data_IF_099086814703
#
_entry.id   IF_099086814703
#
_cell.length_a   1.000
_cell.length_b   1.000
_cell.length_c   1.000
_cell.angle_alpha   90.00
_cell.angle_beta   90.00
_cell.angle_gamma   90.00
#
_symmetry.space_group_name_H-M   'P 1'
#
loop_
_entity.id
_entity.type
_entity.pdbx_description
1 polymer ?
#
# COMPACT_ATOMS: atom_id res chain seq x y z
N UNK A 1 -10.91 -3.51 9.49
CA UNK A 1 -10.63 -3.96 8.22
C UNK A 1 -11.68 -3.79 6.91
N UNK A 2 -12.70 -4.12 7.16
CA UNK A 2 -13.32 -4.13 6.19
C UNK A 2 -14.00 -2.33 5.81
N UNK A 3 -14.33 -2.02 7.06
CA UNK A 3 -15.13 -0.71 7.22
C UNK A 3 -13.86 0.70 7.18
N UNK A 4 -12.24 -0.01 6.64
CA UNK A 4 -11.24 0.95 7.23
C UNK A 4 -10.42 0.54 5.93
N UNK A 5 -9.04 0.07 5.90
CA UNK A 5 -7.87 -0.49 5.36
C UNK A 5 -8.88 -0.82 3.60
N UNK A 6 -9.09 -2.07 3.88
CA UNK A 6 -9.88 -2.84 2.80
C UNK A 6 -10.88 -2.21 2.12
N UNK A 7 -11.17 -1.22 2.87
CA UNK A 7 -12.50 -0.20 2.12
C UNK A 7 -11.78 0.84 1.13
N UNK A 8 -10.75 1.68 2.29
CA UNK A 8 -10.83 2.64 1.70
C UNK A 8 -9.05 2.71 0.91
N UNK A 9 -8.84 1.52 0.82
CA UNK A 9 -7.05 1.24 0.38
C UNK A 9 -7.34 0.63 -0.49
N UNK A 10 -7.08 -0.76 -0.50
CA UNK A 10 -7.57 -2.11 -1.18
C UNK A 10 -8.66 -1.72 -2.39
N UNK A 11 -9.94 -1.78 -2.17
CA UNK A 11 -10.70 -1.89 -2.92
C UNK A 11 -10.81 -0.83 -3.82
N UNK A 12 -10.32 0.51 -3.19
CA UNK A 12 -10.71 1.58 -4.41
C UNK A 12 -9.37 1.74 -4.63
N UNK A 13 -8.11 1.24 -4.75
CA UNK A 13 -7.11 1.03 -4.96
C UNK A 13 -7.16 0.23 -6.84
N UNK A 14 -7.83 -0.79 -6.24
CA UNK A 14 -7.81 -2.13 -7.35
C UNK A 14 -9.13 -1.41 -8.13
N UNK A 15 -10.49 -0.90 -7.47
CA UNK A 15 -11.24 -0.19 -8.38
C UNK A 15 -10.78 0.57 -9.48
N UNK A 16 -10.02 1.66 -8.90
CA UNK A 16 -9.70 2.82 -9.78
C UNK A 16 -8.61 2.85 -10.54
N UNK A 17 -7.63 1.52 -10.62
CA UNK A 17 -6.66 1.25 -11.50
C UNK A 17 -6.86 0.37 -12.30
N UNK A 18 -7.72 -0.80 -12.14
CA UNK A 18 -8.32 -1.89 -13.18
C UNK A 18 -9.34 -0.39 -13.77
N UNK A 19 -10.34 -0.13 -13.37
CA UNK A 19 -10.79 0.61 -14.33
C UNK A 19 -10.40 1.79 -15.55
N UNK A 20 -9.07 2.66 -15.20
CA UNK A 20 -8.14 3.06 -15.96
C UNK A 20 -7.80 2.24 -16.71
N UNK A 21 -8.27 1.13 -17.23
CA UNK A 21 -7.96 0.12 -17.99
C UNK A 21 -9.16 -0.30 -18.74
N UNK A 22 -10.41 -0.12 -18.13
CA UNK A 22 -11.18 -0.87 -18.85
C UNK A 22 -11.43 -1.84 -17.93
N UNK A 23 -10.92 -1.97 -17.10
CA UNK A 23 -11.35 -3.78 -16.41
C UNK A 23 -12.17 -3.74 -15.15
N UNK A 24 -13.46 -4.47 -15.26
CA UNK A 24 -13.61 -5.02 -13.88
C UNK A 24 -13.10 -5.62 -13.29
N UNK A 25 -12.92 -5.38 -11.78
CA UNK A 25 -12.53 -6.49 -11.05
C UNK A 25 -13.52 -6.76 -10.10
N UNK A 26 -13.37 -7.99 -10.17
CA UNK A 26 -14.35 -8.90 -8.68
C UNK A 26 -13.82 -9.58 -7.88
N UNK A 27 -13.95 -9.40 -6.70
CA UNK A 27 -13.77 -10.03 -5.04
C UNK A 27 -14.84 -10.78 -4.98
N UNK A 28 -14.40 -12.46 -4.94
CA UNK A 28 -15.65 -13.20 -4.15
C UNK A 28 -15.46 -13.51 -3.34
N UNK A 29 -14.37 -13.26 -2.91
CA UNK A 29 -14.44 -13.18 -1.05
C UNK A 29 -14.51 -12.13 -0.54
N UNK A 30 -15.03 -11.22 -0.93
CA UNK A 30 -15.83 -9.92 -0.39
C UNK A 30 -17.71 -10.19 -0.84
N UNK A 31 -18.31 -11.13 -2.04
CA UNK A 31 -19.62 -11.69 -1.82
C UNK A 31 -20.47 -11.08 -0.69
N UNK A 32 -21.29 -10.57 -0.74
CA UNK A 32 -22.47 -10.56 0.46
C UNK A 32 -22.78 -11.69 1.09
N UNK A 33 -23.07 -12.34 0.67
CA UNK A 33 -23.99 -13.35 1.29
C UNK A 33 -22.99 -14.19 2.10
N UNK A 34 -21.80 -14.26 1.21
CA UNK A 34 -20.38 -15.11 1.86
C UNK A 34 -19.57 -14.12 3.31
N UNK A 35 -19.82 -12.89 2.86
CA UNK A 35 -19.45 -12.45 4.54
C UNK A 35 -20.81 -12.87 5.18
N UNK A 36 -22.10 -12.40 5.10
CA UNK A 36 -22.90 -12.31 6.43
C UNK A 36 -22.88 -13.65 6.72
N UNK A 37 -22.64 -14.55 5.99
CA UNK A 37 -22.23 -16.21 6.29
C UNK A 37 -20.88 -16.18 7.30
N UNK A 38 -20.00 -15.66 7.07
CA UNK A 38 -19.09 -15.97 7.76
C UNK A 38 -19.11 -14.97 9.19
N UNK A 39 -20.09 -14.09 9.28
CA UNK A 39 -20.03 -13.60 10.57
C UNK A 39 -20.82 -14.38 11.19
N UNK A 40 -21.45 -15.30 11.12
CA UNK A 40 -22.37 -15.96 11.90
C UNK A 40 -21.48 -17.00 12.40
N UNK A 41 -20.81 -17.49 11.27
CA UNK A 41 -19.64 -18.56 12.13
C UNK A 41 -19.10 -18.04 13.45
N UNK A 42 -18.74 -19.16 14.22
CA UNK A 42 -18.10 -18.89 15.61
C UNK A 42 -16.61 -18.85 15.49
N UNK A 43 -16.26 -17.79 16.23
CA UNK A 43 -14.66 -17.40 16.58
C UNK A 43 -14.10 -18.15 16.75
N UNK A 44 -13.96 -19.26 17.02
CA UNK A 44 -13.45 -20.23 17.37
C UNK A 44 -12.94 -21.29 16.27
N UNK A 45 -13.78 -20.92 15.22
CA UNK A 45 -14.21 -21.58 14.03
C UNK A 45 -13.01 -20.20 13.14
N UNK A 46 -13.33 -19.60 12.97
CA UNK A 46 -12.83 -18.44 12.25
C UNK A 46 -11.17 -18.19 12.82
N UNK A 47 -11.04 -18.17 13.97
CA UNK A 47 -9.40 -18.12 14.66
C UNK A 47 -9.07 -18.50 15.07
N UNK A 48 -8.92 -19.43 14.04
CA UNK A 48 -7.97 -20.77 15.07
C UNK A 48 -6.35 -19.94 14.70
N UNK A 49 -5.74 -21.20 15.98
CA UNK A 49 -3.78 -20.96 15.88
C UNK A 49 -3.50 -20.96 14.49
N UNK A 50 -4.08 -21.67 13.05
CA UNK A 50 -3.60 -21.59 12.14
C UNK A 50 -4.23 -20.36 10.89
N UNK A 51 -2.98 -19.93 10.33
CA UNK A 51 -3.58 -18.60 9.80
C UNK A 51 -4.66 -19.56 8.35
N UNK A 52 -5.53 -18.95 8.02
CA UNK A 52 -6.65 -19.55 6.72
C UNK A 52 -6.91 -20.77 7.07
N UNK A 53 -6.97 -21.26 8.17
CA UNK A 53 -7.16 -22.47 8.07
C UNK A 53 -8.77 -23.43 7.53
N UNK A 54 -10.01 -22.04 8.02
CA UNK A 54 -11.14 -22.69 7.14
C UNK A 54 -11.46 -22.78 5.33
N UNK A 55 -10.50 -21.90 5.19
CA UNK A 55 -10.24 -21.50 3.89
C UNK A 55 -9.21 -22.92 2.83
N UNK A 56 -8.36 -23.14 3.87
CA UNK A 56 -7.60 -24.39 3.08
C UNK A 56 -8.28 -25.82 3.69
N UNK A 57 -8.54 -26.11 4.49
CA UNK A 57 -9.46 -27.20 4.87
C UNK A 57 -11.01 -27.35 3.52
N UNK A 58 -11.58 -26.63 3.88
CA UNK A 58 -12.71 -25.97 2.64
C UNK A 58 -11.87 -26.43 0.89
N UNK A 59 -10.84 -26.23 1.02
CA UNK A 59 -10.34 -26.74 -0.80
C UNK A 59 -9.23 -27.48 -0.39
N UNK A 60 -8.91 -28.18 0.50
CA UNK A 60 -7.74 -29.21 0.69
C UNK A 60 -7.41 -29.88 -0.64
N UNK A 61 -8.66 -30.24 -1.48
CA UNK A 61 -8.06 -30.96 -2.77
C UNK A 61 -7.84 -30.42 -3.69
N UNK A 62 -7.93 -28.75 -3.64
CA UNK A 62 -7.59 -27.98 -4.66
C UNK A 62 -6.34 -27.06 -4.83
N UNK A 63 -5.88 -27.31 -3.27
CA UNK A 63 -4.64 -26.11 -3.15
C UNK A 63 -3.64 -27.01 -2.79
N UNK A 64 -2.07 -26.89 -4.00
CA UNK A 64 -1.14 -27.85 -3.68
C UNK A 64 -0.12 -26.92 -2.29
N UNK A 65 0.18 -28.16 -1.75
CA UNK A 65 1.21 -28.33 -0.98
C UNK A 65 1.98 -26.70 -0.51
N UNK A 66 2.68 -26.83 -1.95
CA UNK A 66 3.94 -25.57 -1.18
C UNK A 66 3.03 -24.22 -1.56
N UNK A 67 1.75 -24.15 -2.01
CA UNK A 67 0.74 -22.85 -1.50
C UNK A 67 0.39 -22.74 -0.64
N UNK A 68 0.07 -23.92 0.58
CA UNK A 68 -0.82 -23.79 1.67
C UNK A 68 0.82 -23.79 2.92
N UNK A 69 1.44 -24.08 2.35
CA UNK A 69 2.74 -24.52 3.43
C UNK A 69 3.43 -23.05 2.92
N UNK A 70 3.22 -22.07 2.31
CA UNK A 70 4.22 -20.82 2.08
C UNK A 70 4.21 -20.48 2.88
N UNK A 71 5.45 -19.61 3.59
CA UNK A 71 5.89 -18.55 4.05
C UNK A 71 4.71 -16.78 3.76
N UNK A 72 3.65 -16.61 4.84
CA UNK A 72 3.71 -14.98 4.22
C UNK A 72 4.71 -14.07 4.05
N UNK A 73 4.25 -14.14 2.70
CA UNK A 73 4.81 -12.45 2.01
C UNK A 73 4.31 -11.36 1.47
N UNK A 74 4.16 -10.16 2.42
CA UNK A 74 3.84 -9.09 2.25
C UNK A 74 4.55 -8.95 0.51
N UNK A 75 2.92 -8.01 0.18
CA UNK A 75 3.43 -6.87 -1.37
C UNK A 75 4.48 -6.07 -0.58
N UNK A 76 5.76 -6.23 -1.12
CA UNK A 76 6.68 -5.30 -0.94
C UNK A 76 7.40 -4.86 -2.23
N UNK A 77 7.70 -3.43 -2.81
CA UNK A 77 7.81 -3.16 -3.33
C UNK A 77 9.89 -2.66 -2.84
N UNK A 78 10.22 -2.26 -3.60
CA UNK A 78 11.71 -2.01 -3.93
C UNK A 78 12.37 -0.31 -3.97
N UNK A 79 11.13 0.26 -3.41
CA UNK A 79 10.94 1.32 -3.02
C UNK A 79 12.61 2.06 -2.05
N UNK A 80 13.13 1.75 -1.57
CA UNK A 80 14.22 2.17 -0.96
C UNK A 80 15.26 2.35 -1.89
N UNK A 81 15.26 1.23 -2.72
CA UNK A 81 16.21 1.25 -4.21
C UNK A 81 15.99 1.61 -4.83
N UNK A 82 14.81 2.22 -5.66
CA UNK A 82 14.10 2.84 -6.37
C UNK A 82 14.52 4.96 -6.48
N UNK A 83 13.79 5.07 -5.29
CA UNK A 83 14.29 6.07 -4.62
C UNK A 83 15.70 6.70 -4.63
N UNK A 84 16.04 6.05 -4.19
CA UNK A 84 18.02 5.91 -4.33
C UNK A 84 19.08 6.07 -5.72
N UNK A 85 17.95 5.47 -6.62
CA UNK A 85 18.67 4.95 -7.67
C UNK A 85 17.67 5.42 -8.97
N UNK A 86 16.65 4.99 -9.40
CA UNK A 86 15.70 4.97 -11.28
C UNK A 86 14.95 6.44 -10.52
N UNK A 87 14.21 6.68 -9.43
CA UNK A 87 13.39 7.89 -9.16
C UNK A 87 13.98 8.68 -8.48
N UNK A 88 15.53 8.89 -8.03
CA UNK A 88 16.09 9.93 -7.51
C UNK A 88 16.14 10.94 -8.18
N UNK A 89 16.28 11.55 -9.57
CA UNK A 89 16.16 12.63 -9.94
C UNK A 89 14.67 13.33 -9.94
N UNK A 90 13.38 12.10 -9.96
CA UNK A 90 12.24 12.71 -9.35
C UNK A 90 12.22 13.09 -8.79
N UNK A 91 12.58 12.28 -7.31
CA UNK A 91 12.21 12.49 -6.08
C UNK A 91 12.72 14.11 -5.70
N UNK A 92 13.94 14.11 -5.91
CA UNK A 92 15.02 15.29 -5.76
C UNK A 92 13.65 16.50 -6.46
N UNK A 93 13.23 16.52 -7.36
CA UNK A 93 12.49 17.47 -8.31
C UNK A 93 11.68 17.63 -7.27
N UNK A 94 10.74 16.63 -7.25
CA UNK A 94 9.65 16.92 -6.62
C UNK A 94 9.51 17.83 -5.06
N UNK A 95 10.77 17.41 -4.06
CA UNK A 95 10.86 18.00 -2.69
C UNK A 95 11.26 19.00 -3.35
N UNK A 96 12.02 19.78 -4.08
CA UNK A 96 12.45 21.08 -4.16
C UNK A 96 10.96 21.88 -4.55
N UNK A 97 10.62 21.50 -5.85
CA UNK A 97 9.00 21.73 -5.93
C UNK A 97 8.40 21.99 -4.59
N UNK A 98 8.19 21.26 -3.58
CA UNK A 98 7.00 21.01 -2.56
C UNK A 98 7.98 22.70 -1.21
N UNK A 99 9.62 22.58 -1.27
CA UNK A 99 10.22 23.60 -0.12
C UNK A 99 9.68 25.02 -1.28
N UNK A 100 10.06 25.25 -2.65
CA UNK A 100 9.45 26.47 -3.13
C UNK A 100 7.76 27.08 -2.94
N UNK A 101 6.72 26.07 -2.39
CA UNK A 101 5.48 26.65 -2.40
C UNK A 101 5.75 27.11 -1.02
N UNK A 102 6.35 27.06 0.33
CA UNK A 102 6.90 27.39 1.61
C UNK A 102 5.68 26.82 2.58
N UNK A 103 4.99 25.43 2.31
CA UNK A 103 4.28 24.85 3.30
C UNK A 103 5.54 24.32 4.13
N UNK A 104 6.99 23.66 3.80
CA UNK A 104 7.67 23.00 4.48
C UNK A 104 8.82 24.01 4.73
N UNK A 105 9.46 24.04 5.62
CA UNK A 105 11.00 24.81 5.91
C UNK A 105 12.10 23.77 4.63
N UNK A 106 12.50 24.20 3.65
CA UNK A 106 13.19 23.90 2.91
C UNK A 106 14.84 23.33 3.37
N UNK A 107 15.12 23.48 4.22
CA UNK A 107 16.31 22.99 5.31
C UNK A 107 16.10 21.61 5.99
N UNK A 108 14.42 21.48 6.08
CA UNK A 108 14.29 20.19 7.09
C UNK A 108 13.83 19.32 6.10
N UNK A 109 13.19 19.61 4.79
CA UNK A 109 12.92 18.64 3.61
C UNK A 109 14.19 18.28 2.97
N UNK A 110 15.29 19.28 2.72
CA UNK A 110 16.68 18.66 1.93
C UNK A 110 17.44 18.04 3.66
N UNK A 111 17.68 18.56 4.52
CA UNK A 111 17.96 17.21 5.62
C UNK A 111 17.77 16.06 5.65
N UNK A 112 16.02 16.00 5.81
CA UNK A 112 15.82 14.83 5.96
C UNK A 112 15.74 13.82 4.36
N UNK A 113 15.66 14.10 3.29
CA UNK A 113 16.43 14.08 1.99
C UNK A 113 17.39 13.12 2.29
N UNK A 114 18.39 13.78 2.39
CA UNK A 114 20.13 13.64 3.06
C UNK A 114 20.80 12.45 3.68
N UNK A 115 19.46 12.14 5.13
CA UNK A 115 19.78 11.10 5.68
C UNK A 115 18.91 10.19 5.01
N UNK A 116 18.09 10.42 4.19
CA UNK A 116 17.56 9.33 3.47
C UNK A 116 18.54 8.17 2.16
N UNK A 117 19.25 9.25 1.84
CA UNK A 117 20.52 8.97 0.56
C UNK A 117 21.08 8.44 1.13
N UNK A 118 22.15 8.77 2.47
CA UNK A 118 23.13 8.27 3.21
C UNK A 118 22.50 6.88 4.04
N UNK A 119 21.45 6.47 4.33
CA UNK A 119 20.53 4.89 4.61
C UNK A 119 20.69 5.18 6.18
N UNK A 120 19.98 6.32 6.79
CA UNK A 120 20.08 6.93 8.35
C UNK A 120 18.94 5.31 8.61
N UNK A 121 18.88 4.81 9.73
CA UNK A 121 17.82 4.08 9.87
C UNK A 121 16.64 4.22 10.29
N UNK A 122 16.68 5.72 10.47
CA UNK A 122 15.76 6.76 10.88
C UNK A 122 14.99 7.08 10.23
N UNK A 123 15.19 6.80 8.98
CA UNK A 123 14.29 7.57 7.53
C UNK A 123 14.10 6.61 7.03
N UNK A 124 13.38 5.89 6.52
CA UNK A 124 12.75 4.70 5.78
C UNK A 124 11.68 5.70 4.49
N UNK A 125 11.61 4.90 3.13
CA UNK A 125 11.49 5.71 2.27
C UNK A 125 9.61 6.02 2.30
N UNK A 126 8.89 5.34 3.47
CA UNK A 126 7.56 6.12 3.63
C UNK A 126 7.41 7.21 4.57
N UNK A 127 8.54 7.85 4.90
CA UNK A 127 8.63 9.62 5.13
C UNK A 127 9.10 10.23 4.06
N UNK A 128 9.61 9.73 3.05
CA UNK A 128 10.28 10.84 2.00
C UNK A 128 8.59 10.70 0.72
N UNK A 129 8.09 10.03 0.67
CA UNK A 129 6.83 8.92 -0.28
C UNK A 129 6.12 10.51 -0.27
N UNK A 130 5.58 10.24 0.91
CA UNK A 130 4.20 10.94 0.93
C UNK A 130 4.68 12.57 0.66
N UNK A 131 5.46 13.60 0.91
CA UNK A 131 5.61 14.55 0.82
C UNK A 131 6.29 14.68 -1.07
N UNK A 132 6.54 13.60 -1.96
CA UNK A 132 6.75 13.65 -3.10
C UNK A 132 5.51 13.56 -3.60
N UNK A 133 4.73 12.89 -3.15
CA UNK A 133 2.95 12.97 -3.52
C UNK A 133 2.47 14.01 -3.49
N UNK A 134 2.57 14.30 -2.14
CA UNK A 134 1.94 16.22 -2.00
C UNK A 134 2.65 16.58 -2.79
N UNK A 135 3.51 17.48 -3.27
CA UNK A 135 4.21 18.37 -4.32
C UNK A 135 3.49 18.01 -5.50
N UNK A 136 3.24 16.68 -6.19
CA UNK A 136 2.91 16.08 -7.57
C UNK A 136 1.37 16.30 -7.43
N UNK A 137 0.45 16.15 -6.13
CA UNK A 137 -0.79 16.42 -6.01
C UNK A 137 -1.42 17.98 -5.86
N UNK A 138 -0.37 19.01 -5.47
CA UNK A 138 -0.52 20.05 -5.25
C UNK A 138 -0.48 20.77 -6.85
N UNK A 139 0.73 20.79 -7.22
CA UNK A 139 0.75 20.93 -8.46
C UNK A 139 -0.36 20.33 -9.58
N UNK A 140 -0.60 19.30 -9.59
CA UNK A 140 -1.59 18.81 -10.84
C UNK A 140 -2.57 19.33 -10.28
N UNK A 141 -3.33 19.69 -9.21
CA UNK A 141 -4.49 20.34 -8.96
C UNK A 141 -4.49 21.86 -9.13
N UNK A 142 -3.61 22.53 -9.20
CA UNK A 142 -3.10 23.96 -9.16
C UNK A 142 -3.54 24.48 -7.83
N UNK A 143 -3.11 23.94 -6.92
CA UNK A 143 -3.00 24.63 -5.62
C UNK A 143 -2.51 25.70 -5.10
N UNK A 144 -3.03 27.18 -4.99
CA UNK A 144 -2.45 28.19 -4.71
C UNK A 144 -2.16 28.37 -2.71
N UNK A 145 -0.92 27.88 -2.59
CA UNK A 145 -0.96 27.87 -1.45
C UNK A 145 -0.19 29.45 -0.44
#
# INVERSE_FOLDING_TARGET
EMSSYMQNVLLRDTDQMSMAHALEVRVPFLDHELVEYMMHVNDQIKYPTTPKKLLIESFADLLPDNVVNRPKMGFVLPWDHWMRNELKDFCEEKLISLSEIGILEESAVAELWQQFLSSDPKVSWSRIWPLVVLSTWIKTNRIEA
#
